data_IF_727813449833
#
_entry.id   IF_727813449833
#
_cell.length_a   1.000
_cell.length_b   1.000
_cell.length_c   1.000
_cell.angle_alpha   90.00
_cell.angle_beta   90.00
_cell.angle_gamma   90.00
#
_symmetry.space_group_name_H-M   'P 1'
#
loop_
_entity.id
_entity.type
_entity.pdbx_description
1 polymer ?
#
# COMPACT_ATOMS: atom_id res chain seq x y z
N UNK A 1 -24.77 -34.04 -37.46
CA UNK A 1 -23.76 -34.67 -36.49
C UNK A 1 -22.32 -33.80 -36.15
N UNK A 2 -22.60 -33.50 -35.08
CA UNK A 2 -22.02 -32.30 -34.71
C UNK A 2 -20.49 -32.88 -34.52
N UNK A 3 -19.09 -31.67 -34.48
CA UNK A 3 -18.05 -31.74 -34.67
C UNK A 3 -17.87 -30.17 -33.13
N UNK A 4 -17.54 -31.14 -32.18
CA UNK A 4 -17.32 -29.84 -31.12
C UNK A 4 -15.65 -29.51 -30.83
N UNK A 5 -15.12 -28.54 -31.10
CA UNK A 5 -13.92 -28.46 -30.15
C UNK A 5 -13.50 -28.11 -29.22
N UNK A 6 -12.10 -28.59 -29.01
CA UNK A 6 -11.75 -28.42 -27.55
C UNK A 6 -10.48 -27.49 -27.38
N UNK A 7 -10.45 -26.78 -27.32
CA UNK A 7 -9.17 -25.31 -27.33
C UNK A 7 -8.56 -25.84 -25.92
N UNK A 8 -7.04 -26.23 -25.74
CA UNK A 8 -6.09 -26.26 -24.52
C UNK A 8 -5.32 -24.83 -24.39
N UNK A 9 -5.57 -24.33 -23.49
CA UNK A 9 -4.78 -22.73 -23.00
C UNK A 9 -3.42 -23.54 -23.40
N UNK A 10 -2.40 -22.51 -22.81
CA UNK A 10 -0.76 -22.84 -22.56
C UNK A 10 -1.44 -22.89 -20.98
N UNK A 11 -0.32 -23.64 -19.99
CA UNK A 11 -0.29 -23.07 -18.88
C UNK A 11 1.05 -22.54 -18.83
N UNK A 12 0.47 -21.38 -17.18
CA UNK A 12 1.66 -20.19 -17.41
C UNK A 12 2.13 -20.44 -15.68
N UNK A 13 3.84 -20.78 -16.11
CA UNK A 13 4.02 -21.19 -14.66
C UNK A 13 4.67 -20.18 -14.39
N UNK A 14 3.61 -19.52 -13.28
CA UNK A 14 4.34 -18.75 -12.09
C UNK A 14 5.03 -19.05 -10.83
N UNK A 15 6.87 -18.61 -10.95
CA UNK A 15 7.16 -18.70 -10.30
C UNK A 15 7.20 -18.54 -9.19
N UNK A 16 6.47 -19.65 -8.07
CA UNK A 16 6.88 -19.80 -6.62
C UNK A 16 8.06 -19.94 -6.31
N UNK A 17 8.69 -18.52 -5.46
CA UNK A 17 9.65 -18.50 -4.78
C UNK A 17 9.23 -19.88 -3.41
N UNK A 18 9.63 -21.06 -3.39
CA UNK A 18 9.44 -22.19 -2.70
C UNK A 18 10.15 -21.77 -1.07
N UNK A 19 9.91 -21.04 -0.37
CA UNK A 19 9.93 -20.85 1.29
C UNK A 19 10.14 -22.86 1.26
N UNK A 20 11.46 -23.07 1.38
CA UNK A 20 11.83 -24.50 1.76
C UNK A 20 11.74 -24.51 3.36
N UNK A 21 10.61 -25.39 3.86
CA UNK A 21 11.10 -25.67 5.47
C UNK A 21 12.10 -26.29 6.09
N UNK A 22 13.16 -24.96 6.71
CA UNK A 22 14.50 -26.09 7.59
C UNK A 22 13.26 -27.25 8.24
N UNK A 23 13.06 -28.47 8.14
CA UNK A 23 12.91 -29.71 8.89
C UNK A 23 12.21 -29.44 10.31
N UNK A 24 11.04 -29.57 10.65
CA UNK A 24 10.37 -29.74 11.52
C UNK A 24 11.45 -29.91 13.01
N UNK A 25 11.26 -29.33 13.58
CA UNK A 25 12.13 -29.24 15.04
C UNK A 25 10.84 -28.51 15.76
N UNK A 26 9.66 -29.04 16.04
CA UNK A 26 8.77 -28.96 16.69
C UNK A 26 9.37 -28.47 18.46
N UNK A 27 9.67 -27.25 18.59
CA UNK A 27 9.96 -26.61 20.11
C UNK A 27 9.83 -27.41 21.03
N UNK A 28 10.35 -28.18 21.50
CA UNK A 28 9.91 -29.59 22.17
C UNK A 28 9.79 -28.71 23.66
N UNK A 29 8.62 -28.02 24.43
CA UNK A 29 7.84 -27.61 25.38
C UNK A 29 7.43 -26.07 25.48
N UNK A 30 7.24 -25.74 23.96
CA UNK A 30 6.76 -24.36 23.98
C UNK A 30 5.42 -24.43 22.75
N UNK A 31 4.28 -24.24 23.65
CA UNK A 31 3.19 -24.14 22.38
C UNK A 31 3.34 -22.81 21.44
N UNK A 32 2.59 -22.51 20.52
CA UNK A 32 2.04 -22.10 20.09
C UNK A 32 1.78 -20.19 20.56
N UNK A 33 0.97 -20.41 21.63
CA UNK A 33 0.56 -19.38 22.68
C UNK A 33 1.49 -18.53 23.57
N UNK A 34 2.25 -19.57 24.40
CA UNK A 34 3.07 -19.21 25.40
C UNK A 34 4.40 -18.23 23.98
N UNK A 35 4.35 -18.50 22.72
CA UNK A 35 5.76 -17.93 21.81
C UNK A 35 4.53 -16.40 21.52
N UNK A 36 3.59 -16.12 21.46
CA UNK A 36 2.55 -15.47 21.31
C UNK A 36 2.66 -14.31 22.85
N UNK A 37 2.69 -14.85 23.70
CA UNK A 37 2.36 -13.79 25.36
C UNK A 37 4.06 -13.65 25.29
N UNK A 38 5.42 -14.29 25.43
CA UNK A 38 6.62 -13.54 24.78
C UNK A 38 7.06 -12.31 23.77
N UNK A 39 5.83 -12.62 22.33
CA UNK A 39 5.72 -11.70 21.62
C UNK A 39 5.29 -10.41 22.23
N UNK A 40 3.93 -10.44 22.76
CA UNK A 40 3.53 -9.82 23.58
C UNK A 40 4.20 -8.82 24.64
N UNK A 41 5.20 -9.40 25.59
CA UNK A 41 5.99 -9.07 26.29
C UNK A 41 7.26 -8.13 25.59
N UNK A 42 7.94 -8.47 24.77
CA UNK A 42 8.76 -7.91 23.83
C UNK A 42 7.90 -6.68 23.27
N UNK A 43 6.52 -6.55 22.55
CA UNK A 43 5.93 -5.44 21.91
C UNK A 43 5.73 -4.29 23.48
N UNK A 44 5.05 -5.20 24.21
CA UNK A 44 4.90 -4.01 25.35
C UNK A 44 6.52 -3.54 25.47
N UNK A 45 7.17 -3.97 25.56
CA UNK A 45 8.55 -3.22 26.29
C UNK A 45 9.26 -2.08 24.97
N UNK A 46 8.15 -2.13 23.67
CA UNK A 46 8.69 -1.63 22.45
C UNK A 46 9.99 -2.24 21.96
N UNK A 47 10.36 -3.45 22.42
CA UNK A 47 11.72 -3.77 21.20
C UNK A 47 10.92 -5.14 20.01
N UNK A 48 10.39 -4.35 18.99
CA UNK A 48 9.88 -4.80 17.96
C UNK A 48 10.58 -6.03 17.06
N UNK A 49 11.93 -6.05 16.99
CA UNK A 49 12.85 -6.93 17.00
C UNK A 49 12.75 -8.30 17.65
N UNK A 50 12.86 -8.46 18.55
CA UNK A 50 12.58 -9.83 19.53
C UNK A 50 10.83 -10.15 19.04
N UNK A 51 10.17 -9.13 19.56
CA UNK A 51 8.54 -9.92 19.37
C UNK A 51 8.12 -10.62 17.71
N UNK A 52 9.20 -9.84 17.20
CA UNK A 52 8.79 -10.25 15.70
C UNK A 52 9.74 -11.83 15.58
N UNK A 53 10.74 -12.18 16.13
CA UNK A 53 11.51 -13.43 16.25
C UNK A 53 10.22 -14.73 17.00
N UNK A 54 9.56 -13.71 18.39
CA UNK A 54 8.62 -14.98 19.06
C UNK A 54 7.43 -14.87 17.71
N UNK A 55 6.61 -14.02 17.64
CA UNK A 55 5.72 -14.00 16.35
C UNK A 55 6.48 -15.15 15.12
N UNK A 56 7.00 -15.32 14.61
CA UNK A 56 7.68 -16.45 13.82
C UNK A 56 7.87 -17.85 14.45
N UNK A 57 8.59 -17.43 15.65
CA UNK A 57 8.20 -19.29 16.69
C UNK A 57 6.68 -20.09 16.26
N UNK A 58 6.03 -18.45 16.82
CA UNK A 58 4.32 -19.02 17.59
C UNK A 58 4.06 -19.48 15.51
N UNK A 59 4.82 -19.16 15.13
CA UNK A 59 3.84 -19.90 13.20
C UNK A 59 5.25 -21.24 13.18
N UNK A 60 5.89 -21.41 13.32
CA UNK A 60 6.43 -22.88 13.65
C UNK A 60 6.23 -23.71 13.67
N UNK A 61 5.41 -23.24 15.64
CA UNK A 61 4.50 -24.07 16.11
C UNK A 61 3.50 -24.55 15.08
N UNK A 62 2.45 -23.92 15.18
CA UNK A 62 1.33 -24.56 13.78
C UNK A 62 1.67 -23.34 12.69
N UNK A 63 1.76 -23.85 11.68
CA UNK A 63 2.12 -23.00 9.93
C UNK A 63 1.13 -22.56 9.43
N UNK A 64 -0.14 -23.41 9.85
CA UNK A 64 -1.44 -23.33 9.25
C UNK A 64 -2.94 -22.59 10.01
N UNK A 65 -1.87 -22.05 11.45
CA UNK A 65 -2.62 -21.17 11.97
C UNK A 65 -2.90 -19.30 11.62
N UNK A 66 -4.06 -19.18 11.48
CA UNK A 66 -3.79 -18.02 10.52
C UNK A 66 -3.77 -16.91 11.25
N UNK A 67 -3.94 -16.83 12.67
CA UNK A 67 -4.06 -15.95 13.71
C UNK A 67 -2.69 -15.43 13.94
N UNK A 68 -1.68 -16.92 13.93
CA UNK A 68 -0.14 -16.67 14.50
C UNK A 68 0.29 -15.75 12.92
N UNK A 69 0.38 -15.90 11.67
CA UNK A 69 0.49 -15.81 10.85
C UNK A 69 -0.13 -14.07 10.35
N UNK A 70 -0.93 -13.81 10.82
CA UNK A 70 -1.48 -12.63 10.58
C UNK A 70 -0.76 -11.92 11.80
N UNK A 71 -0.27 -12.13 12.90
CA UNK A 71 0.46 -11.76 14.14
C UNK A 71 2.01 -10.87 13.92
N UNK A 72 2.86 -12.42 13.32
CA UNK A 72 3.68 -11.96 12.30
C UNK A 72 3.80 -10.96 11.02
N UNK A 73 2.41 -10.70 10.55
CA UNK A 73 3.12 -10.02 9.14
C UNK A 73 2.33 -8.52 9.62
N UNK A 74 1.81 -8.14 10.95
CA UNK A 74 1.90 -7.10 11.57
C UNK A 74 2.94 -6.08 12.06
N UNK A 75 3.88 -7.27 12.63
CA UNK A 75 5.09 -6.99 13.61
C UNK A 75 6.08 -7.02 12.59
N UNK A 76 6.03 -7.75 11.26
CA UNK A 76 7.07 -7.50 9.83
C UNK A 76 6.52 -6.13 9.81
N UNK A 77 5.53 -5.80 9.31
CA UNK A 77 5.22 -4.16 8.37
C UNK A 77 5.78 -2.81 9.50
N UNK A 78 5.85 -3.16 10.60
CA UNK A 78 5.75 -1.90 11.73
C UNK A 78 7.36 -2.66 11.77
N UNK A 79 8.33 -3.21 11.80
CA UNK A 79 9.91 -3.66 11.46
C UNK A 79 10.28 -2.97 9.90
N UNK A 80 9.38 -2.22 9.47
CA UNK A 80 9.87 -1.90 8.06
C UNK A 80 9.55 -3.02 6.54
N UNK A 81 9.63 -4.26 7.02
CA UNK A 81 9.70 -5.45 6.30
C UNK A 81 8.73 -5.62 5.46
N UNK A 82 8.47 -4.91 4.46
CA UNK A 82 7.22 -5.13 4.04
C UNK A 82 6.45 -5.70 3.26
N UNK A 83 7.36 -6.30 2.28
CA UNK A 83 7.14 -7.39 1.37
C UNK A 83 7.04 -8.99 2.21
N UNK A 84 7.89 -9.03 3.26
CA UNK A 84 7.62 -10.34 4.01
C UNK A 84 6.49 -9.91 4.56
N UNK A 85 6.13 -8.90 4.84
CA UNK A 85 4.70 -8.47 5.59
C UNK A 85 3.41 -8.88 4.79
N UNK A 86 3.41 -8.78 3.59
CA UNK A 86 2.52 -8.92 2.39
C UNK A 86 2.81 -10.57 2.18
N UNK A 87 3.55 -11.05 2.21
CA UNK A 87 3.46 -12.58 2.18
C UNK A 87 2.87 -13.28 3.08
N UNK A 88 3.41 -12.46 4.22
CA UNK A 88 2.48 -13.68 5.73
C UNK A 88 0.41 -12.96 5.65
N UNK A 89 0.47 -11.74 5.07
CA UNK A 89 -0.63 -11.03 5.06
C UNK A 89 -1.56 -11.87 4.33
N UNK A 90 -1.68 -12.07 3.01
CA UNK A 90 -1.92 -12.82 2.05
C UNK A 90 -2.04 -14.44 2.33
N UNK A 91 -1.10 -14.62 2.99
CA UNK A 91 -1.46 -16.38 3.42
C UNK A 91 -2.31 -16.14 4.58
N UNK A 92 -2.35 -15.78 5.43
CA UNK A 92 -3.60 -15.34 6.55
C UNK A 92 -4.98 -14.90 5.64
N UNK A 93 -4.95 -14.29 4.89
CA UNK A 93 -6.10 -14.43 4.02
C UNK A 93 -6.66 -15.74 3.08
N UNK A 94 -5.77 -16.35 2.71
CA UNK A 94 -5.79 -17.84 1.70
C UNK A 94 -6.40 -18.71 2.69
N UNK A 95 -5.71 -18.83 4.01
CA UNK A 95 -6.25 -19.65 5.00
C UNK A 95 -7.62 -19.37 6.26
N UNK A 96 -8.02 -18.09 5.85
CA UNK A 96 -9.23 -17.60 6.39
C UNK A 96 -9.66 -16.40 5.72
N UNK A 97 -10.14 -16.85 4.52
CA UNK A 97 -10.67 -15.81 3.77
C UNK A 97 -11.76 -14.55 4.48
N UNK A 98 -12.94 -15.19 5.25
CA UNK A 98 -14.08 -14.87 5.72
C UNK A 98 -13.46 -13.91 6.88
N UNK A 99 -12.55 -13.55 6.82
CA UNK A 99 -11.70 -12.74 8.65
C UNK A 99 -11.75 -11.63 8.24
N UNK A 100 -12.31 -10.59 8.23
CA UNK A 100 -12.08 -9.49 7.85
C UNK A 100 -10.79 -8.42 8.52
N UNK A 101 -10.93 -8.49 9.57
CA UNK A 101 -9.60 -7.84 9.75
C UNK A 101 -7.94 -8.66 8.87
N UNK A 102 -7.63 -9.10 8.47
CA UNK A 102 -7.08 -10.28 8.04
C UNK A 102 -7.17 -9.53 6.54
N UNK A 103 -7.95 -9.34 5.82
CA UNK A 103 -8.58 -8.76 4.57
C UNK A 103 -8.18 -7.10 4.50
N UNK A 104 -8.77 -6.64 5.91
CA UNK A 104 -8.56 -4.83 5.55
C UNK A 104 -7.40 -4.71 6.08
N UNK A 105 -6.18 -5.79 6.73
CA UNK A 105 -4.64 -5.85 7.12
C UNK A 105 -4.27 -5.57 5.51
N UNK A 106 -4.38 -7.02 4.77
CA UNK A 106 -3.88 -6.95 3.36
C UNK A 106 -3.72 -5.77 2.77
N UNK A 107 -5.12 -5.21 2.52
CA UNK A 107 -5.20 -4.10 1.87
C UNK A 107 -4.49 -2.89 2.09
N UNK A 108 -3.96 -2.95 3.46
CA UNK A 108 -3.40 -1.71 4.03
C UNK A 108 -1.97 -1.77 3.40
N UNK A 109 -1.25 -2.83 3.49
CA UNK A 109 -0.12 -3.18 2.70
C UNK A 109 -0.10 -3.31 1.56
N UNK A 110 -0.79 -3.45 0.64
CA UNK A 110 -1.04 -3.71 -0.75
C UNK A 110 -0.84 -1.81 -0.88
N UNK A 111 -1.75 -1.35 0.01
CA UNK A 111 -2.18 0.49 -0.30
C UNK A 111 -0.41 0.94 0.39
N UNK A 112 0.22 0.88 1.01
CA UNK A 112 1.70 0.88 1.04
C UNK A 112 2.56 0.47 0.26
N UNK A 113 2.56 -0.46 -0.47
CA UNK A 113 3.63 -0.96 -1.53
C UNK A 113 3.04 0.12 -2.73
N UNK A 114 1.75 -0.12 -3.04
CA UNK A 114 1.53 0.86 -3.91
C UNK A 114 2.22 2.60 -3.49
N UNK A 115 2.50 3.06 -2.84
CA UNK A 115 2.45 4.48 -2.35
C UNK A 115 3.93 4.24 -2.65
N UNK A 116 4.60 3.41 -1.81
CA UNK A 116 6.19 3.73 -1.61
C UNK A 116 6.49 3.65 -3.27
N UNK A 117 6.08 2.84 -4.27
CA UNK A 117 6.34 3.08 -5.94
C UNK A 117 6.08 3.94 -6.35
N UNK A 118 5.13 4.69 -5.90
CA UNK A 118 4.36 6.10 -6.64
C UNK A 118 5.26 7.28 -6.18
N UNK A 119 5.83 7.10 -4.89
CA UNK A 119 6.66 7.89 -3.75
C UNK A 119 7.98 7.57 -4.89
N UNK A 120 8.39 7.00 -5.21
CA UNK A 120 10.01 6.47 -5.96
C UNK A 120 9.76 7.60 -7.18
N UNK A 121 8.52 7.28 -7.95
CA UNK A 121 8.18 7.66 -9.52
C UNK A 121 8.27 9.68 -9.56
N UNK A 122 7.22 9.80 -8.09
CA UNK A 122 7.71 11.33 -7.81
C UNK A 122 8.65 11.96 -7.42
N UNK A 123 10.03 11.14 -6.99
CA UNK A 123 11.28 11.64 -6.89
C UNK A 123 11.82 11.87 -7.93
N UNK A 124 11.70 11.18 -8.99
CA UNK A 124 12.28 11.53 -10.40
C UNK A 124 12.06 13.20 -11.30
N UNK A 125 13.39 13.38 -11.66
CA UNK A 125 13.32 14.60 -12.52
C UNK A 125 13.66 14.85 -14.23
N UNK A 126 12.70 15.03 -14.88
CA UNK A 126 11.16 15.46 -14.08
C UNK A 126 10.57 14.54 -13.88
N UNK A 127 9.61 14.79 -12.11
CA UNK A 127 8.57 13.53 -11.85
C UNK A 127 7.78 12.79 -12.77
N UNK A 128 7.86 11.75 -12.92
CA UNK A 128 6.71 11.06 -13.53
C UNK A 128 5.61 10.48 -13.25
N UNK A 129 4.63 11.74 -13.13
CA UNK A 129 3.19 11.51 -12.71
C UNK A 129 2.17 10.98 -13.58
N UNK A 130 2.59 11.33 -14.51
CA UNK A 130 1.18 10.22 -15.10
C UNK A 130 1.57 8.45 -14.78
N UNK A 131 2.62 8.32 -14.38
CA UNK A 131 2.97 6.53 -13.99
C UNK A 131 2.32 6.69 -12.81
N UNK A 132 2.62 7.73 -11.81
CA UNK A 132 2.22 7.40 -10.33
C UNK A 132 0.67 7.90 -9.93
N UNK A 133 0.20 8.37 -10.78
CA UNK A 133 -1.65 8.53 -11.06
C UNK A 133 -2.24 7.27 -10.63
N UNK A 134 -2.11 6.09 -11.23
CA UNK A 134 -2.94 4.92 -11.14
C UNK A 134 -2.28 4.30 -10.05
N UNK A 135 -1.33 4.23 -9.86
CA UNK A 135 -0.82 3.90 -8.47
C UNK A 135 -1.63 4.29 -7.03
N UNK A 136 -1.21 5.67 -7.53
CA UNK A 136 -2.23 6.28 -6.13
C UNK A 136 -3.77 6.35 -5.88
N UNK A 137 -4.07 6.14 -7.02
CA UNK A 137 -6.12 5.91 -7.16
C UNK A 137 -6.05 4.64 -7.04
N UNK A 138 -5.20 3.51 -7.04
CA UNK A 138 -5.23 2.34 -6.75
C UNK A 138 -5.03 2.13 -5.05
N UNK A 139 -3.89 2.70 -4.60
CA UNK A 139 -3.78 3.07 -3.14
C UNK A 139 -4.97 3.53 -2.59
N UNK A 140 -5.27 4.67 -2.66
CA UNK A 140 -6.50 5.47 -2.11
C UNK A 140 -7.85 4.21 -2.20
N UNK A 141 -7.83 3.34 -2.87
CA UNK A 141 -9.17 2.66 -3.06
C UNK A 141 -9.17 1.33 -2.31
N UNK A 142 -8.02 1.05 -1.92
CA UNK A 142 -7.46 -0.20 -0.82
C UNK A 142 -7.62 0.91 0.48
N UNK A 143 -7.09 2.01 0.58
CA UNK A 143 -7.31 2.65 1.91
C UNK A 143 -8.22 4.09 1.60
N UNK A 144 -8.92 4.05 1.61
CA UNK A 144 -9.58 5.30 1.51
C UNK A 144 -9.33 6.69 2.50
N UNK A 145 -8.81 6.17 3.91
CA UNK A 145 -8.57 7.17 4.70
C UNK A 145 -6.89 7.53 4.81
N UNK A 146 -6.44 7.42 4.35
CA UNK A 146 -4.90 7.60 4.01
C UNK A 146 -4.60 8.82 3.87
N UNK A 147 -4.32 9.68 4.38
CA UNK A 147 -4.48 10.88 3.76
C UNK A 147 -2.73 11.20 3.79
N UNK A 148 -1.97 10.24 3.45
CA UNK A 148 -0.90 10.48 2.81
C UNK A 148 -1.06 10.18 1.37
N UNK A 149 -2.23 9.43 1.32
CA UNK A 149 -2.18 8.17 -0.24
C UNK A 149 -2.65 9.37 -1.14
N UNK A 150 -3.67 9.96 -0.05
CA UNK A 150 -4.61 11.35 -0.64
C UNK A 150 -3.78 12.56 -0.94
N UNK A 151 -2.85 13.23 -0.17
CA UNK A 151 -1.93 14.15 -0.27
C UNK A 151 -1.14 13.42 -1.57
N UNK A 152 -0.24 12.64 -2.30
CA UNK A 152 0.76 12.55 -2.89
C UNK A 152 -0.22 12.28 -4.85
N UNK A 153 -1.66 12.01 -4.00
CA UNK A 153 -2.41 11.95 -4.90
C UNK A 153 -2.76 12.90 -5.62
N UNK A 154 -3.20 13.98 -5.08
CA UNK A 154 -3.09 15.64 -4.94
C UNK A 154 -1.70 16.13 -5.68
N UNK A 155 -0.56 16.04 -5.40
CA UNK A 155 0.50 16.07 -5.94
C UNK A 155 0.86 15.24 -7.14
N UNK A 156 0.71 14.11 -7.17
CA UNK A 156 0.79 14.25 -8.86
C UNK A 156 -0.06 14.49 -9.72
N UNK A 157 -1.43 14.89 -9.31
CA UNK A 157 -2.19 15.60 -10.40
C UNK A 157 -1.61 16.86 -10.38
N UNK A 158 -1.36 17.82 -9.44
CA UNK A 158 -0.70 19.03 -9.33
C UNK A 158 0.55 18.94 -10.46
N UNK A 159 1.46 17.77 -10.62
CA UNK A 159 2.57 18.04 -11.65
C UNK A 159 2.34 17.26 -13.30
N UNK A 160 1.10 17.02 -13.01
CA UNK A 160 0.53 16.22 -14.33
C UNK A 160 -0.37 17.80 -14.63
N UNK A 161 -0.38 19.15 -13.92
CA UNK A 161 -1.28 20.03 -14.28
C UNK A 161 -2.30 20.00 -14.32
N UNK A 162 -3.30 18.55 -14.12
CA UNK A 162 -4.61 18.18 -13.78
C UNK A 162 -4.80 19.00 -12.56
N UNK A 163 -4.76 20.50 -12.30
CA UNK A 163 -4.99 21.03 -11.15
C UNK A 163 -6.31 21.05 -10.83
N UNK A 164 -7.85 20.42 -11.46
CA UNK A 164 -9.09 20.42 -11.68
C UNK A 164 -9.08 19.02 -10.19
N UNK A 165 -8.41 17.72 -10.49
CA UNK A 165 -8.49 16.63 -9.73
C UNK A 165 -7.50 16.93 -8.61
N UNK A 166 -6.12 18.21 -8.94
CA UNK A 166 -5.25 18.28 -7.65
C UNK A 166 -6.64 18.76 -6.52
N UNK A 167 -7.21 20.12 -6.84
CA UNK A 167 -7.67 20.76 -6.04
C UNK A 167 -8.98 20.20 -5.31
N UNK A 168 -9.22 19.02 -6.02
CA UNK A 168 -10.95 18.10 -5.46
C UNK A 168 -10.33 17.27 -4.64
N UNK A 169 -9.11 16.67 -4.85
CA UNK A 169 -8.57 16.00 -3.76
C UNK A 169 -7.74 16.45 -2.48
N UNK A 170 -7.55 17.66 -2.96
CA UNK A 170 -6.77 18.20 -1.68
C UNK A 170 -8.45 19.04 -0.82
N UNK A 171 -9.09 19.34 -0.95
CA UNK A 171 -10.53 19.69 -0.29
C UNK A 171 -10.70 18.69 0.44
N UNK A 172 -11.03 17.28 -0.29
CA UNK A 172 -11.72 16.30 0.61
C UNK A 172 -10.67 15.81 1.64
N UNK A 173 -9.10 15.84 1.40
CA UNK A 173 -8.34 15.78 2.51
C UNK A 173 -8.41 16.76 3.46
N UNK A 174 -8.45 17.87 3.23
CA UNK A 174 -8.80 18.81 4.40
C UNK A 174 -9.78 18.88 5.07
N UNK A 175 -11.19 18.31 4.68
CA UNK A 175 -12.25 17.79 5.35
C UNK A 175 -11.80 17.04 6.42
N UNK A 176 -11.27 16.20 5.61
CA UNK A 176 -10.97 14.46 6.40
C UNK A 176 -10.45 15.26 7.46
N UNK A 177 -9.49 15.75 7.44
CA UNK A 177 -7.86 15.98 8.04
C UNK A 177 -7.81 17.69 8.07
N UNK A 178 -8.43 18.49 9.02
CA UNK A 178 -8.56 19.99 9.08
C UNK A 178 -7.35 19.99 9.79
N UNK A 179 -6.70 19.41 10.01
CA UNK A 179 -5.06 19.80 11.19
C UNK A 179 -4.04 19.75 10.00
N UNK A 180 -4.38 18.86 8.83
CA UNK A 180 -3.31 18.66 7.81
C UNK A 180 -2.71 20.07 7.28
N UNK A 181 -1.63 20.48 7.55
CA UNK A 181 -1.27 22.03 7.51
C UNK A 181 -0.38 21.81 5.30
N UNK A 182 0.47 20.50 5.67
CA UNK A 182 0.73 20.48 4.35
C UNK A 182 -0.28 20.23 3.03
N UNK A 183 -1.09 19.91 3.73
CA UNK A 183 -2.46 19.60 2.63
C UNK A 183 -2.99 21.22 2.32
N UNK A 184 -3.46 22.13 3.41
CA UNK A 184 -3.44 23.61 3.22
C UNK A 184 -2.54 24.57 2.41
N UNK A 185 -1.65 23.71 2.83
CA UNK A 185 -0.55 24.58 1.99
C UNK A 185 -0.24 24.66 0.28
N UNK A 186 -0.18 23.15 0.06
CA UNK A 186 -0.19 22.56 -1.78
C UNK A 186 -1.76 22.92 -1.97
N UNK A 187 -2.96 22.88 -1.34
CA UNK A 187 -4.02 23.26 -1.71
C UNK A 187 -3.84 24.92 -2.02
N UNK A 188 -3.44 25.69 -1.65
CA UNK A 188 -3.02 27.48 -2.05
C UNK A 188 -2.03 27.36 -2.65
N UNK A 189 -0.98 26.65 -3.11
CA UNK A 189 0.02 26.25 -4.30
C UNK A 189 -0.64 26.26 -5.52
N UNK A 190 -1.47 25.16 -5.33
CA UNK A 190 -1.97 24.95 -6.26
C UNK A 190 -3.32 25.97 -7.42
N UNK A 191 -3.97 26.56 -6.21
CA UNK A 191 -4.85 27.38 -6.55
C UNK A 191 -3.67 28.77 -7.56
N UNK A 192 -3.00 28.93 -7.14
CA UNK A 192 -2.17 30.44 -7.77
C UNK A 192 -1.77 29.47 -8.86
N UNK A 193 -1.32 28.17 -9.04
CA UNK A 193 -0.43 27.99 -10.25
C UNK A 193 -1.37 27.66 -11.29
N UNK A 194 -2.53 27.11 -11.00
CA UNK A 194 -3.87 27.11 -11.72
C UNK A 194 -4.24 28.49 -12.53
N UNK A 195 -4.49 29.83 -11.60
CA UNK A 195 -4.35 31.29 -11.86
C UNK A 195 -3.86 31.72 -12.76
N UNK A 196 -2.41 31.01 -12.80
CA UNK A 196 -0.98 31.70 -13.21
C UNK A 196 -1.49 30.97 -15.19
N UNK A 197 -1.56 29.49 -14.91
CA UNK A 197 -1.07 28.73 -16.11
C UNK A 197 -2.52 29.19 -17.07
N UNK A 198 -3.69 29.71 -16.52
CA UNK A 198 -5.22 30.15 -16.92
C UNK A 198 -4.61 31.77 -17.85
N UNK A 199 -4.20 32.55 -17.29
CA UNK A 199 -3.85 33.62 -17.22
C UNK A 199 -2.78 33.67 -19.10
N UNK A 200 -1.34 32.81 -18.32
CA UNK A 200 -0.76 32.22 -19.74
C UNK A 200 -1.60 31.69 -21.06
N UNK A 201 -2.20 31.15 -20.99
CA UNK A 201 -3.25 30.33 -21.95
C UNK A 201 -3.73 31.49 -22.63
N UNK A 202 -4.60 32.62 -21.73
CA UNK A 202 -5.26 33.71 -22.16
C UNK A 202 -3.79 34.92 -23.23
N UNK A 203 -3.33 35.12 -22.87
CA UNK A 203 -2.08 36.12 -22.88
C UNK A 203 -1.51 35.26 -24.97
N UNK A 204 -1.14 33.80 -24.14
CA UNK A 204 -0.63 33.73 -25.49
C UNK A 204 -1.92 33.50 -27.31
N UNK A 205 -3.28 33.31 -26.41
CA UNK A 205 -4.51 33.07 -27.54
C UNK A 205 -4.49 34.02 -28.12
N UNK A 206 -4.21 35.93 -27.46
CA UNK A 206 -4.26 36.74 -27.81
C UNK A 206 -3.38 37.65 -28.97
N UNK A 207 -2.14 37.29 -28.72
CA UNK A 207 -1.13 37.36 -29.63
C UNK A 207 -1.20 36.32 -30.94
N UNK A 208 -1.93 35.50 -30.68
CA UNK A 208 -2.08 34.55 -32.34
C UNK A 208 -3.09 35.58 -33.35
N UNK A 209 -4.33 36.30 -32.84
CA UNK A 209 -5.04 36.67 -33.60
C UNK A 209 -5.03 38.18 -34.24
N UNK A 210 -3.90 38.79 -33.83
CA UNK A 210 -3.74 39.94 -34.69
C UNK A 210 -2.72 40.19 -36.02
N UNK A 211 -2.86 38.82 -36.59
CA UNK A 211 -2.36 39.00 -38.15
C UNK A 211 -3.98 38.44 -39.45
#
# INVERSE_FOLDING_TARGET
MRIVGQRSTPSNRRNHMLYHPRTERRMVGMNGEQCLEQAYQYLLAGDFEAAEEWFLKAVETNPDEPSYIYRASITLARNGKLGEALSFAGRAVELAPEEPAFVLHLRTLESKKLLAGAKSLLLHVPPEAEEAIPMLREAARLDPLSGEVKLLLAVAYRYAGDYRLALATLRELVELQPQNEEAKRILRETRQERRLSIKQIYTSNNHTKDW
#
